data_IF_533799129329
#
_entry.id   IF_533799129329
#
_cell.length_a   1.000
_cell.length_b   1.000
_cell.length_c   1.000
_cell.angle_alpha   90.00
_cell.angle_beta   90.00
_cell.angle_gamma   90.00
#
_symmetry.space_group_name_H-M   'P 1'
#
loop_
_entity.id
_entity.type
_entity.pdbx_description
1 polymer ?
#
# COMPACT_ATOMS: atom_id res chain seq x y z
N UNK A 1 13.67 -4.86 3.73
CA UNK A 1 12.51 -4.70 4.70
C UNK A 1 11.56 -4.22 3.73
N UNK A 2 10.25 -4.65 3.20
CA UNK A 2 9.16 -3.66 2.48
C UNK A 2 8.85 -2.37 3.39
N UNK A 3 8.69 -1.56 2.57
CA UNK A 3 8.22 -0.14 3.18
C UNK A 3 7.14 0.32 3.11
N UNK A 4 5.84 0.57 3.67
CA UNK A 4 4.69 0.64 3.67
C UNK A 4 4.12 2.71 3.93
N UNK A 5 3.94 3.20 2.81
CA UNK A 5 3.58 4.67 3.16
C UNK A 5 2.21 4.83 2.18
N UNK A 6 1.57 5.67 3.30
CA UNK A 6 0.01 6.21 3.30
C UNK A 6 0.47 7.38 2.65
N UNK A 7 -0.31 7.86 1.18
CA UNK A 7 0.16 9.11 0.99
C UNK A 7 -0.98 10.13 1.58
N UNK A 8 -2.36 9.35 2.02
CA UNK A 8 -2.63 10.60 2.77
C UNK A 8 -2.17 11.02 4.52
N UNK A 9 -1.27 10.28 4.23
CA UNK A 9 -0.56 10.07 5.92
C UNK A 9 0.24 11.26 5.91
N UNK A 10 -0.04 12.87 5.75
CA UNK A 10 0.43 13.84 5.90
C UNK A 10 1.28 14.48 6.91
N UNK A 11 1.01 13.66 8.07
CA UNK A 11 2.11 13.99 9.60
C UNK A 11 3.26 13.15 9.54
N UNK A 12 2.86 11.85 8.60
CA UNK A 12 3.57 10.58 8.60
C UNK A 12 3.56 10.00 10.20
N UNK A 13 2.45 9.96 10.62
CA UNK A 13 2.15 9.29 12.05
C UNK A 13 2.12 8.07 12.14
N UNK A 14 2.02 7.50 10.74
CA UNK A 14 1.24 5.97 10.60
C UNK A 14 -0.21 5.63 10.88
N UNK A 15 -1.12 6.88 11.39
CA UNK A 15 -2.75 6.74 11.27
C UNK A 15 -3.14 7.58 10.30
N UNK A 16 -4.35 7.38 9.73
CA UNK A 16 -5.32 8.71 9.20
C UNK A 16 -6.26 9.38 9.46
N UNK A 17 -6.03 10.39 10.19
CA UNK A 17 -6.84 11.47 11.07
C UNK A 17 -8.03 11.56 10.23
N UNK A 18 -9.05 12.42 10.57
CA UNK A 18 -10.05 12.70 10.27
C UNK A 18 -9.90 13.91 8.99
N UNK A 19 -8.75 14.52 9.45
CA UNK A 19 -8.05 16.02 8.77
C UNK A 19 -7.42 15.49 7.16
N UNK A 20 -7.22 14.31 7.48
CA UNK A 20 -5.94 13.63 6.18
C UNK A 20 -7.02 13.06 5.41
N UNK A 21 -8.01 12.14 5.84
CA UNK A 21 -8.67 11.35 5.47
C UNK A 21 -9.53 12.48 4.12
N UNK A 22 -9.36 12.23 3.17
CA UNK A 22 -9.61 12.67 1.50
C UNK A 22 -10.32 11.31 0.84
N UNK A 23 -11.36 11.25 0.64
CA UNK A 23 -11.51 9.88 -0.22
C UNK A 23 -11.46 8.61 0.54
N UNK A 24 -11.11 7.77 -0.92
CA UNK A 24 -10.07 6.30 -0.77
C UNK A 24 -9.18 6.46 0.38
N UNK A 25 -8.41 5.61 1.07
CA UNK A 25 -6.89 5.41 2.09
C UNK A 25 -6.10 4.76 0.87
N UNK A 26 -5.35 6.09 0.08
CA UNK A 26 -4.14 5.50 -0.96
C UNK A 26 -3.12 4.72 -0.54
N UNK A 27 -2.80 3.69 -0.53
CA UNK A 27 -1.09 3.39 0.20
C UNK A 27 -0.33 2.59 -1.32
N UNK A 28 0.71 2.76 -1.08
CA UNK A 28 2.18 2.64 -1.38
C UNK A 28 2.71 1.73 -0.70
N UNK A 29 3.29 0.48 -1.23
CA UNK A 29 3.89 -0.52 -0.70
C UNK A 29 4.92 -0.59 -1.55
N UNK A 30 6.49 -0.14 -1.02
CA UNK A 30 7.68 -0.42 -1.48
C UNK A 30 7.87 -1.95 -1.66
N UNK A 31 8.31 -2.00 -2.47
CA UNK A 31 9.04 -3.78 -2.49
C UNK A 31 10.59 -4.06 -1.70
N UNK A 32 10.59 -5.23 -1.32
CA UNK A 32 11.63 -5.74 -0.63
C UNK A 32 12.93 -5.76 -1.99
N UNK A 33 14.20 -5.78 -1.51
CA UNK A 33 15.66 -5.85 -2.61
C UNK A 33 14.89 -7.42 -2.90
N UNK A 34 14.85 -8.45 -4.00
CA UNK A 34 14.51 -9.56 -4.62
C UNK A 34 13.08 -9.67 -4.72
N UNK A 35 12.16 -9.13 -4.09
CA UNK A 35 10.66 -9.17 -5.30
C UNK A 35 10.78 -9.32 -6.75
N UNK A 36 10.40 -10.65 -7.20
CA UNK A 36 10.24 -10.50 -8.42
C UNK A 36 8.63 -10.71 -9.33
N UNK A 37 8.29 -10.66 -10.11
CA UNK A 37 7.17 -10.98 -11.11
C UNK A 37 6.70 -12.11 -11.25
N UNK A 38 5.50 -12.43 -10.98
CA UNK A 38 4.71 -13.00 -10.35
C UNK A 38 4.66 -13.83 -8.48
N UNK A 39 5.80 -12.66 -7.82
CA UNK A 39 5.46 -12.92 -6.41
C UNK A 39 4.27 -12.62 -5.88
N UNK A 40 3.52 -12.81 -4.18
CA UNK A 40 2.05 -12.40 -4.01
C UNK A 40 2.38 -11.94 -3.38
N UNK A 41 2.13 -10.21 -3.22
CA UNK A 41 2.30 -9.65 -1.85
C UNK A 41 0.33 -9.84 -1.58
N UNK A 42 0.42 -9.53 -0.15
CA UNK A 42 -0.75 -9.03 0.54
C UNK A 42 -0.74 -8.71 1.49
N UNK A 43 -1.63 -7.25 1.42
CA UNK A 43 -1.81 -6.16 2.01
C UNK A 43 -3.51 -6.31 3.27
N UNK A 44 -3.40 -6.08 3.99
CA UNK A 44 -4.77 -6.08 4.88
C UNK A 44 -4.85 -5.22 5.38
N UNK A 45 -5.87 -4.28 5.70
CA UNK A 45 -6.22 -3.33 6.75
C UNK A 45 -6.66 -3.93 8.05
N UNK A 46 -6.12 -5.14 8.27
CA UNK A 46 -6.86 -6.03 9.48
C UNK A 46 -8.12 -6.57 9.42
N UNK A 47 -9.14 -6.62 8.15
CA UNK A 47 -10.22 -7.28 8.28
C UNK A 47 -10.68 -7.97 6.96
N UNK A 48 -10.17 -7.28 5.46
CA UNK A 48 -10.02 -7.59 4.70
C UNK A 48 -8.62 -8.04 3.73
N UNK A 49 -7.38 -8.90 3.26
CA UNK A 49 -6.77 -8.94 2.97
C UNK A 49 -6.85 -9.01 1.37
N UNK A 50 -6.23 -7.39 0.66
CA UNK A 50 -6.25 -7.68 -0.66
C UNK A 50 -4.90 -8.31 -0.96
N UNK A 51 -5.14 -9.29 -1.99
CA UNK A 51 -4.14 -10.00 -2.93
C UNK A 51 -3.53 -9.58 -4.51
N UNK A 52 -1.98 -9.15 -4.51
CA UNK A 52 -1.33 -8.47 -5.37
C UNK A 52 -0.54 -9.38 -5.83
N UNK A 53 -0.32 -9.66 -7.44
CA UNK A 53 0.24 -10.72 -7.94
C UNK A 53 1.24 -9.68 -8.37
N UNK A 54 2.30 -9.50 -7.94
CA UNK A 54 3.76 -8.43 -8.87
C UNK A 54 3.61 -8.79 -10.70
N UNK A 55 3.36 -8.17 -11.16
CA UNK A 55 3.63 -7.55 -12.68
C UNK A 55 5.19 -6.74 -12.30
N UNK A 56 5.66 -7.10 -13.94
CA UNK A 56 7.32 -6.83 -14.54
C UNK A 56 7.19 -5.21 -13.77
N UNK A 57 6.22 -4.58 -14.61
CA UNK A 57 6.56 -2.85 -14.22
C UNK A 57 6.23 -2.55 -12.81
N UNK A 58 5.77 -3.19 -12.03
CA UNK A 58 5.64 -2.71 -10.40
C UNK A 58 6.90 -3.16 -10.12
N UNK A 59 7.76 -4.56 -10.48
CA UNK A 59 8.99 -4.63 -10.04
C UNK A 59 10.12 -3.74 -10.32
N UNK A 60 9.80 -2.93 -11.62
CA UNK A 60 10.78 -2.29 -11.80
C UNK A 60 10.64 -0.96 -11.79
N UNK A 61 9.04 -0.39 -11.17
CA UNK A 61 8.56 0.89 -10.55
C UNK A 61 9.00 0.78 -8.60
N UNK A 62 9.31 -0.25 -8.85
CA UNK A 62 10.13 -0.92 -6.69
C UNK A 62 8.67 -0.75 -5.73
N UNK A 63 7.27 -0.54 -6.36
CA UNK A 63 6.57 -0.08 -5.42
C UNK A 63 5.19 -1.16 -5.96
N UNK A 64 3.85 -0.70 -5.36
CA UNK A 64 2.61 -1.41 -5.70
C UNK A 64 1.71 -0.06 -5.19
N UNK A 65 0.96 0.28 -5.75
CA UNK A 65 -0.20 1.33 -5.05
C UNK A 65 -1.63 0.52 -4.91
N UNK A 66 -2.08 1.09 -4.10
CA UNK A 66 -3.11 -0.04 -3.54
C UNK A 66 -4.46 0.96 -2.79
N UNK A 67 -5.68 0.78 -3.23
CA UNK A 67 -6.79 1.65 -1.93
C UNK A 67 -7.26 0.80 -1.18
N UNK A 68 -8.09 1.45 0.24
CA UNK A 68 -8.93 1.06 1.08
C UNK A 68 -10.21 1.76 0.83
N UNK A 69 -11.55 0.98 0.85
CA UNK A 69 -12.01 2.09 1.37
C UNK A 69 -12.25 2.53 2.84
N UNK A 70 -12.50 3.99 2.40
CA UNK A 70 -12.76 4.73 3.79
C UNK A 70 -14.05 4.56 5.01
N UNK A 71 -13.20 4.12 6.26
CA UNK A 71 -14.31 3.76 7.12
C UNK A 71 -14.97 4.59 7.47
N UNK A 72 -15.03 5.26 7.53
CA UNK A 72 -16.23 6.55 7.69
C UNK A 72 -15.88 7.76 8.81
#
# INVERSE_FOLDING_TARGET
APVVTITEDANNDGVISKAELNGEIDVRVGLPAGAVAGDTLVITNGTTPQTITLTAAQITAGFVTTTFANPG
#
